data_IF_853461145816
#
_entry.id   IF_853461145816
#
_cell.length_a   1.000
_cell.length_b   1.000
_cell.length_c   1.000
_cell.angle_alpha   90.00
_cell.angle_beta   90.00
_cell.angle_gamma   90.00
#
_symmetry.space_group_name_H-M   'P 1'
#
loop_
_entity.id
_entity.type
_entity.pdbx_description
1 polymer ?
#
# COMPACT_ATOMS: atom_id res chain seq x y z
N UNK A 1 -7.25 -52.16 35.81
CA UNK A 1 -6.74 -51.11 35.77
C UNK A 1 -5.80 -51.43 34.21
N UNK A 2 -5.73 -50.66 33.33
CA UNK A 2 -4.86 -50.55 31.82
C UNK A 2 -5.04 -48.66 31.49
N UNK A 3 -3.94 -48.71 31.80
CA UNK A 3 -4.13 -46.90 31.18
C UNK A 3 -3.99 -47.40 29.32
N UNK A 4 -4.73 -46.79 29.01
CA UNK A 4 -4.88 -46.27 27.33
C UNK A 4 -3.76 -44.89 27.23
N UNK A 5 -2.81 -45.25 26.43
CA UNK A 5 -2.08 -43.83 26.12
C UNK A 5 -2.86 -43.64 24.98
N UNK A 6 -3.44 -42.23 25.09
CA UNK A 6 -3.69 -41.39 23.99
C UNK A 6 -2.44 -41.06 22.96
N UNK A 7 -2.92 -40.97 21.88
CA UNK A 7 -1.69 -40.31 21.03
C UNK A 7 -1.19 -39.13 20.76
N UNK A 8 -0.17 -38.42 21.12
CA UNK A 8 0.15 -37.40 21.01
C UNK A 8 -0.05 -36.72 19.44
N UNK A 9 -1.00 -35.98 19.19
CA UNK A 9 -0.52 -35.13 18.01
C UNK A 9 0.41 -34.44 18.08
N UNK A 10 0.77 -34.76 16.65
CA UNK A 10 2.24 -33.81 16.21
C UNK A 10 1.84 -32.49 15.99
N UNK A 11 1.64 -31.74 16.97
CA UNK A 11 1.83 -30.34 16.36
C UNK A 11 2.33 -29.87 15.14
N UNK A 12 2.03 -30.07 14.20
CA UNK A 12 2.59 -29.62 12.70
C UNK A 12 2.50 -28.05 12.82
N UNK A 13 3.76 -27.34 13.33
CA UNK A 13 3.76 -26.09 13.15
C UNK A 13 3.61 -25.57 11.74
N UNK A 14 2.33 -25.46 11.57
CA UNK A 14 1.87 -25.01 10.46
C UNK A 14 2.46 -23.55 10.57
N UNK A 15 3.26 -22.40 9.84
CA UNK A 15 3.67 -21.05 10.09
C UNK A 15 2.45 -20.53 9.01
N UNK A 16 1.61 -20.20 9.84
CA UNK A 16 0.75 -19.06 9.34
C UNK A 16 1.38 -17.56 8.79
N UNK A 17 1.90 -17.80 7.63
CA UNK A 17 1.88 -16.49 6.40
C UNK A 17 0.78 -16.09 6.56
N UNK A 18 0.61 -14.79 7.23
CA UNK A 18 -0.59 -13.77 6.59
C UNK A 18 -0.17 -13.01 5.54
N UNK A 19 -0.98 -13.66 4.54
CA UNK A 19 -0.47 -12.76 3.32
C UNK A 19 -1.52 -11.32 3.61
N UNK A 20 -0.89 -10.40 3.99
CA UNK A 20 -1.19 -8.86 3.50
C UNK A 20 0.53 -8.10 2.97
N UNK A 21 -0.12 -7.97 1.76
CA UNK A 21 0.92 -7.49 1.10
C UNK A 21 1.20 -5.75 1.14
N UNK A 22 1.75 -5.23 2.10
CA UNK A 22 1.89 -3.74 2.46
C UNK A 22 3.26 -3.65 1.61
N UNK A 23 3.66 -3.38 0.50
CA UNK A 23 4.41 -2.26 -0.20
C UNK A 23 5.83 -2.56 0.62
N UNK A 24 6.58 -3.65 1.24
CA UNK A 24 7.38 -3.52 2.21
C UNK A 24 7.76 -5.29 3.12
N UNK A 25 6.86 -6.27 2.99
CA UNK A 25 7.33 -7.29 3.47
C UNK A 25 8.28 -8.46 2.80
N UNK A 26 9.31 -8.10 3.94
CA UNK A 26 11.19 -9.43 3.50
C UNK A 26 9.94 -10.89 3.71
N UNK A 27 9.98 -11.87 2.80
CA UNK A 27 10.25 -13.23 3.16
C UNK A 27 11.47 -13.78 2.77
N UNK A 28 12.16 -14.26 3.51
CA UNK A 28 13.35 -15.20 3.32
C UNK A 28 12.71 -16.34 3.09
N UNK A 29 12.42 -16.67 1.86
CA UNK A 29 11.97 -18.25 1.85
C UNK A 29 13.67 -19.21 1.42
N UNK A 30 14.05 -19.62 2.15
CA UNK A 30 15.53 -20.32 1.99
C UNK A 30 15.24 -21.53 1.13
N UNK A 31 15.20 -21.26 -0.44
CA UNK A 31 15.30 -22.49 -1.14
C UNK A 31 17.11 -22.56 -1.58
N UNK A 32 17.00 -24.05 -1.08
CA UNK A 32 18.81 -24.11 -1.78
C UNK A 32 18.51 -24.47 -3.14
N UNK A 33 18.93 -24.00 -4.08
CA UNK A 33 18.95 -23.96 -5.42
C UNK A 33 20.44 -24.35 -5.86
N UNK A 34 20.46 -25.05 -6.50
CA UNK A 34 21.80 -25.49 -7.28
C UNK A 34 22.05 -25.08 -8.11
N UNK A 35 23.23 -24.05 -8.38
CA UNK A 35 23.50 -23.39 -9.41
C UNK A 35 23.69 -23.61 -10.79
N UNK A 36 22.98 -22.81 -11.94
CA UNK A 36 23.54 -23.26 -13.24
C UNK A 36 23.95 -22.17 -13.92
N UNK A 37 25.26 -21.64 -13.76
CA UNK A 37 25.37 -20.14 -14.65
C UNK A 37 25.01 -19.97 -15.86
N UNK A 38 24.75 -18.94 -16.38
CA UNK A 38 24.57 -18.58 -17.89
C UNK A 38 25.08 -17.03 -17.74
N UNK A 39 26.39 -16.72 -18.18
CA UNK A 39 26.88 -15.44 -18.79
C UNK A 39 26.17 -14.62 -19.23
N UNK A 40 25.46 -13.43 -19.51
CA UNK A 40 24.97 -13.04 -20.26
C UNK A 40 25.12 -11.41 -20.08
N UNK A 41 27.24 -10.90 -20.19
CA UNK A 41 27.28 -9.55 -20.22
C UNK A 41 26.62 -9.01 -21.59
N UNK A 42 26.11 -7.98 -21.07
CA UNK A 42 25.84 -6.58 -21.85
C UNK A 42 25.91 -5.18 -21.07
N UNK A 43 27.05 -5.14 -21.38
CA UNK A 43 27.46 -3.60 -20.38
C UNK A 43 26.88 -2.24 -20.87
N UNK A 44 25.51 -2.18 -20.32
CA UNK A 44 25.55 -1.21 -20.02
C UNK A 44 25.17 -0.92 -18.46
N UNK A 45 25.95 -0.29 -17.87
CA UNK A 45 25.90 0.02 -16.32
C UNK A 45 24.59 1.20 -16.61
N UNK A 46 23.27 0.50 -15.95
CA UNK A 46 22.33 1.42 -15.42
C UNK A 46 22.93 2.30 -14.58
N UNK A 47 22.52 3.38 -15.00
CA UNK A 47 23.02 4.54 -14.06
C UNK A 47 22.35 4.10 -12.04
N UNK A 48 23.51 4.18 -11.38
CA UNK A 48 23.63 3.91 -9.91
C UNK A 48 22.10 4.86 -9.76
N UNK A 49 21.27 4.20 -8.85
CA UNK A 49 19.67 5.11 -8.70
C UNK A 49 20.26 5.79 -7.65
N UNK A 50 20.21 7.02 -7.51
CA UNK A 50 20.29 8.17 -6.71
C UNK A 50 19.60 9.52 -6.88
N UNK A 51 18.57 9.75 -6.76
CA UNK A 51 17.64 11.39 -7.37
C UNK A 51 18.00 11.94 -6.53
N UNK A 52 17.87 13.00 -6.78
CA UNK A 52 18.80 14.55 -6.37
C UNK A 52 17.44 15.20 -5.73
N UNK A 53 17.70 14.77 -4.46
CA UNK A 53 16.25 15.22 -3.18
C UNK A 53 16.90 16.92 -2.90
N UNK A 54 16.66 17.76 -3.00
CA UNK A 54 16.32 19.41 -2.63
C UNK A 54 14.73 19.85 -1.86
N UNK A 55 15.23 19.65 -0.69
CA UNK A 55 13.93 19.78 0.31
C UNK A 55 12.59 21.08 0.08
N UNK A 56 13.52 22.27 -0.86
CA UNK A 56 12.39 23.33 -1.27
C UNK A 56 11.52 22.76 -2.46
N UNK A 57 11.65 21.77 -3.14
CA UNK A 57 11.09 20.92 -3.94
C UNK A 57 9.61 20.40 -3.46
N UNK A 58 9.42 20.39 -2.15
CA UNK A 58 8.45 18.88 -1.66
C UNK A 58 7.74 20.01 -1.07
N UNK A 59 6.12 19.66 -1.04
CA UNK A 59 5.23 19.97 0.10
C UNK A 59 4.63 18.59 -0.04
N UNK A 60 3.47 19.12 1.66
CA UNK A 60 2.67 18.02 2.19
C UNK A 60 1.34 18.18 1.59
N UNK A 61 0.98 18.77 0.83
CA UNK A 61 -0.05 19.06 -0.35
C UNK A 61 -0.23 18.56 -1.06
N UNK A 62 -0.45 17.01 -1.06
CA UNK A 62 -0.30 15.80 -1.88
C UNK A 62 -1.90 16.10 -2.74
N UNK A 63 -1.77 16.87 -3.63
CA UNK A 63 -3.13 17.32 -4.79
C UNK A 63 -2.96 16.19 -5.85
N UNK A 64 -1.76 14.96 -6.78
CA UNK A 64 -2.07 14.43 -7.51
C UNK A 64 -3.39 13.85 -7.49
N UNK A 65 -3.80 13.36 -8.80
CA UNK A 65 -5.59 13.33 -9.09
C UNK A 65 -5.24 11.38 -8.72
N UNK A 66 -3.98 10.30 -8.98
CA UNK A 66 -4.22 9.30 -8.48
C UNK A 66 -4.37 9.12 -7.37
N UNK A 67 -3.18 9.73 -6.37
CA UNK A 67 -3.17 9.72 -4.82
C UNK A 67 -3.09 10.92 -4.25
N UNK A 68 -4.68 11.68 -4.27
CA UNK A 68 -4.79 12.77 -3.41
C UNK A 68 -4.95 12.55 -2.00
N UNK A 69 -4.06 12.96 -1.06
CA UNK A 69 -4.05 12.45 0.47
C UNK A 69 -4.73 13.81 0.85
N UNK A 70 -6.32 13.72 1.30
CA UNK A 70 -6.78 14.39 2.43
C UNK A 70 -6.76 14.35 3.81
N UNK A 71 -6.12 15.11 4.53
CA UNK A 71 -6.11 14.59 5.89
C UNK A 71 -7.57 14.35 6.25
N UNK A 72 -7.90 12.96 7.22
CA UNK A 72 -9.05 12.61 7.92
C UNK A 72 -9.63 11.57 6.46
N UNK A 73 -9.34 11.72 5.76
CA UNK A 73 -9.66 10.55 4.36
C UNK A 73 -9.59 8.91 5.13
N UNK A 74 -10.39 8.54 5.40
CA UNK A 74 -10.13 6.97 5.38
C UNK A 74 -10.30 5.93 4.42
N UNK A 75 -9.75 4.86 4.54
CA UNK A 75 -10.04 3.94 3.14
C UNK A 75 -10.33 2.57 3.56
N UNK A 76 -10.84 1.64 3.24
CA UNK A 76 -11.28 0.12 3.76
C UNK A 76 -11.09 -0.39 2.58
N UNK A 77 -10.22 -1.58 3.04
CA UNK A 77 -10.23 -2.65 1.88
C UNK A 77 -10.07 -4.20 2.40
N UNK A 78 -11.09 -4.73 1.28
CA UNK A 78 -11.14 -6.17 2.01
C UNK A 78 -11.11 -7.48 0.77
N UNK A 79 -10.53 -8.28 1.14
CA UNK A 79 -9.81 -9.67 -0.01
C UNK A 79 -9.46 -11.03 0.71
N UNK A 80 -10.39 -11.86 -0.19
CA UNK A 80 -10.11 -12.69 0.61
C UNK A 80 -9.12 -14.14 -0.09
N UNK A 81 -8.04 -14.61 1.11
CA UNK A 81 -6.92 -15.15 0.47
C UNK A 81 -6.86 -16.43 0.94
N UNK A 82 -5.58 -17.05 0.58
CA UNK A 82 -5.55 -18.37 0.59
C UNK A 82 -5.43 -18.69 2.90
N UNK A 83 -5.21 -17.66 3.19
CA UNK A 83 -4.74 -17.62 4.34
C UNK A 83 -5.81 -17.14 5.63
N UNK A 84 -6.73 -16.19 4.71
CA UNK A 84 -7.96 -15.98 5.35
C UNK A 84 -8.48 -14.52 4.61
N UNK A 85 -9.72 -13.89 5.03
CA UNK A 85 -9.93 -12.51 5.36
C UNK A 85 -8.87 -11.34 5.38
N UNK A 86 -8.36 -10.71 4.39
CA UNK A 86 -7.59 -9.69 4.77
C UNK A 86 -8.09 -8.32 4.30
N UNK A 87 -8.18 -7.70 5.75
CA UNK A 87 -8.66 -6.03 5.94
C UNK A 87 -7.29 -5.06 5.78
N UNK A 88 -7.59 -3.95 4.83
CA UNK A 88 -6.74 -2.78 5.06
C UNK A 88 -6.94 -1.68 5.27
N UNK A 89 -7.04 -0.85 6.25
CA UNK A 89 -7.37 0.41 6.80
C UNK A 89 -6.37 0.90 6.84
N UNK A 90 -6.13 1.95 5.69
CA UNK A 90 -5.69 3.15 5.21
C UNK A 90 -6.29 4.76 5.99
N UNK A 91 -5.50 5.29 6.84
CA UNK A 91 -5.66 6.75 7.25
C UNK A 91 -5.26 7.55 6.42
N UNK A 92 -5.77 8.79 6.07
CA UNK A 92 -4.36 10.15 6.09
C UNK A 92 -4.75 10.60 7.27
N UNK A 93 -3.61 10.72 7.50
CA UNK A 93 -2.96 11.40 9.30
C UNK A 93 -3.18 13.48 8.58
N UNK A 94 -3.19 13.94 9.70
CA UNK A 94 -2.88 15.69 9.57
C UNK A 94 -0.88 15.43 10.27
N UNK A 95 -0.67 14.59 10.45
CA UNK A 95 0.41 13.97 11.22
C UNK A 95 1.53 14.30 10.06
N UNK A 96 2.94 14.86 10.42
CA UNK A 96 4.09 14.51 9.45
C UNK A 96 5.57 14.21 9.95
N UNK A 97 6.32 13.85 9.08
CA UNK A 97 7.62 13.17 9.88
C UNK A 97 8.63 14.05 8.59
N UNK A 98 9.70 14.45 9.73
CA UNK A 98 10.45 15.21 8.58
C UNK A 98 11.94 13.77 8.05
N UNK A 99 11.74 13.66 7.01
CA UNK A 99 13.39 12.83 6.10
C UNK A 99 14.14 13.65 4.96
N UNK A 100 15.24 13.07 5.17
CA UNK A 100 16.40 14.15 4.41
C UNK A 100 15.84 15.88 4.33
N UNK A 101 15.15 16.15 5.71
CA UNK A 101 15.20 17.77 5.27
C UNK A 101 13.29 18.11 4.81
N UNK A 102 13.20 16.80 4.52
CA UNK A 102 11.63 17.22 3.44
C UNK A 102 10.69 17.13 4.71
N UNK A 103 9.62 17.75 4.84
CA UNK A 103 8.60 17.64 5.53
C UNK A 103 7.21 16.48 4.72
N UNK A 104 7.19 15.24 4.94
CA UNK A 104 6.51 14.69 4.77
C UNK A 104 5.02 13.85 5.10
N UNK A 105 3.93 14.02 4.97
CA UNK A 105 2.63 13.37 5.29
C UNK A 105 2.65 11.92 5.90
N UNK A 106 2.25 11.42 7.29
CA UNK A 106 1.89 10.34 7.12
C UNK A 106 1.09 10.08 7.14
N UNK A 107 1.04 8.84 5.71
CA UNK A 107 -0.20 7.73 5.72
C UNK A 107 -0.27 6.40 6.34
N UNK A 108 -1.19 6.12 7.17
CA UNK A 108 -1.08 5.03 8.57
C UNK A 108 -2.02 4.31 7.79
N UNK A 109 -0.82 3.21 7.24
CA UNK A 109 -1.66 1.86 6.72
C UNK A 109 -1.97 0.73 8.03
N UNK A 110 -2.78 -0.34 7.68
CA UNK A 110 -2.65 -0.86 9.23
C UNK A 110 -3.56 -2.11 8.30
N UNK A 111 -2.74 -3.64 8.45
CA UNK A 111 -3.21 -4.68 7.91
C UNK A 111 -3.92 -5.34 8.84
N UNK A 112 -4.95 -6.34 8.57
CA UNK A 112 -5.72 -7.32 9.49
C UNK A 112 -5.90 -8.47 8.71
N UNK A 113 -5.85 -10.14 9.48
CA UNK A 113 -6.14 -10.86 8.94
C UNK A 113 -7.13 -11.41 9.91
N UNK A 114 -8.02 -12.17 9.60
CA UNK A 114 -9.33 -12.94 10.19
C UNK A 114 -9.87 -11.63 11.46
N UNK A 115 -9.72 -10.58 11.21
CA UNK A 115 -9.75 -9.23 12.27
C UNK A 115 -8.86 -9.00 13.64
N UNK A 116 -7.11 -9.61 12.98
CA UNK A 116 -6.07 -9.82 13.94
C UNK A 116 -5.50 -8.73 12.95
N UNK A 117 -4.81 -7.55 13.85
CA UNK A 117 -3.91 -6.86 13.78
C UNK A 117 -2.47 -7.39 13.33
N UNK A 118 -2.23 -7.52 12.12
CA UNK A 118 -0.83 -8.14 11.51
C UNK A 118 0.02 -7.20 11.26
N UNK A 119 0.02 -5.87 11.04
CA UNK A 119 0.44 -4.69 10.50
C UNK A 119 0.61 -3.57 10.71
N UNK A 120 1.49 -2.42 11.08
CA UNK A 120 0.75 -0.69 11.44
C UNK A 120 1.98 -0.62 11.05
N UNK A 121 1.51 0.24 9.51
CA UNK A 121 2.70 1.27 8.98
C UNK A 121 2.66 2.39 8.75
N UNK A 122 3.47 3.14 9.04
CA UNK A 122 3.66 5.21 9.15
C UNK A 122 4.51 5.02 7.59
N UNK A 123 4.04 5.12 6.60
CA UNK A 123 4.37 5.70 5.12
C UNK A 123 4.70 7.37 5.30
N UNK A 124 5.79 7.54 4.37
CA UNK A 124 6.18 9.46 4.54
C UNK A 124 6.04 9.75 3.34
N UNK A 125 5.36 9.84 2.91
CA UNK A 125 5.01 10.53 1.28
C UNK A 125 5.28 12.16 1.66
N UNK A 126 5.65 12.74 0.16
CA UNK A 126 5.00 14.22 -0.30
C UNK A 126 5.02 14.04 -1.54
N UNK A 127 4.66 15.30 -2.60
CA UNK A 127 4.32 15.76 -3.31
C UNK A 127 5.72 16.76 -4.11
N UNK A 128 6.49 16.81 -4.91
CA UNK A 128 7.06 17.52 -5.89
C UNK A 128 6.57 18.54 -7.00
N UNK A 129 7.26 19.59 -7.08
CA UNK A 129 6.53 20.63 -8.16
C UNK A 129 6.33 20.60 -9.18
N UNK A 130 6.64 18.80 -9.46
CA UNK A 130 6.06 18.47 -11.01
C UNK A 130 4.83 17.58 -10.91
N UNK A 131 4.22 17.51 -9.23
CA UNK A 131 2.98 16.48 -9.03
C UNK A 131 3.15 15.23 -8.12
N UNK A 132 4.60 14.78 -8.48
CA UNK A 132 4.78 13.02 -8.15
C UNK A 132 4.97 13.28 -7.09
N UNK A 133 4.30 12.08 -6.61
CA UNK A 133 3.83 11.89 -5.22
C UNK A 133 5.40 10.54 -4.88
N UNK A 134 6.23 10.89 -3.86
CA UNK A 134 7.48 10.89 -3.74
C UNK A 134 7.25 9.39 -2.29
N UNK A 135 8.17 8.60 -2.35
CA UNK A 135 8.12 7.52 -1.15
C UNK A 135 9.12 7.77 -0.24
N UNK A 136 9.56 8.32 1.31
CA UNK A 136 11.10 8.85 1.84
C UNK A 136 10.87 7.37 2.72
N UNK A 137 10.31 6.27 3.01
CA UNK A 137 10.00 5.15 3.58
C UNK A 137 9.29 5.35 4.43
N UNK A 138 9.16 4.54 5.60
CA UNK A 138 8.17 3.84 6.68
C UNK A 138 8.69 3.42 7.92
N UNK A 139 7.79 3.20 8.59
CA UNK A 139 8.04 2.61 9.75
C UNK A 139 6.98 1.80 10.24
N UNK A 140 7.37 0.16 10.51
CA UNK A 140 6.63 -0.91 10.11
C UNK A 140 6.19 -1.32 12.21
N UNK A 141 5.43 -1.79 12.41
CA UNK A 141 4.93 -2.46 13.54
C UNK A 141 4.42 -3.68 13.50
N UNK A 142 5.17 -5.03 13.16
CA UNK A 142 4.70 -6.39 12.77
C UNK A 142 3.97 -7.32 14.02
N UNK A 143 2.98 -7.78 13.91
CA UNK A 143 2.12 -8.56 15.40
C UNK A 143 2.09 -9.62 15.22
N UNK A 144 2.12 -10.94 16.22
CA UNK A 144 1.55 -11.99 16.40
C UNK A 144 0.67 -12.31 17.67
N UNK A 145 -0.46 -13.06 17.63
CA UNK A 145 -1.14 -12.79 18.45
C UNK A 145 -1.33 -11.78 19.87
N UNK A 146 -1.16 -10.80 18.75
CA UNK A 146 -1.85 -9.76 19.40
C UNK A 146 -0.39 -9.04 20.30
N UNK A 147 0.71 -9.54 20.09
CA UNK A 147 2.01 -9.25 20.58
C UNK A 147 2.97 -8.59 19.35
N UNK A 148 3.65 -7.37 20.14
CA UNK A 148 4.92 -6.81 18.72
C UNK A 148 5.81 -7.96 18.91
N UNK A 149 6.12 -7.94 17.20
CA UNK A 149 7.27 -8.93 17.32
C UNK A 149 8.31 -8.70 16.58
N UNK A 150 8.39 -7.32 15.69
CA UNK A 150 9.53 -6.87 14.86
C UNK A 150 8.96 -5.51 14.31
N UNK A 151 9.96 -5.05 13.91
CA UNK A 151 9.76 -4.08 13.04
C UNK A 151 10.42 -3.95 11.54
N UNK A 152 10.90 -5.54 11.01
CA UNK A 152 11.11 -5.83 9.90
C UNK A 152 9.93 -4.99 8.32
N UNK A 153 10.67 -4.42 7.65
CA UNK A 153 10.19 -3.69 6.71
C UNK A 153 10.65 -1.94 6.80
N UNK A 154 10.72 -1.86 8.30
CA UNK A 154 11.15 -0.43 8.35
C UNK A 154 12.63 0.01 7.56
N UNK A 155 12.04 1.46 6.44
CA UNK A 155 13.71 1.99 6.60
C UNK A 155 13.35 3.42 5.99
N UNK A 156 14.19 4.14 6.00
CA UNK A 156 13.99 5.73 5.94
C UNK A 156 15.12 6.22 5.09
N UNK A 157 14.63 7.01 3.96
CA UNK A 157 15.27 7.84 3.10
C UNK A 157 16.78 7.96 3.34
N UNK A 158 17.85 7.79 2.45
CA UNK A 158 19.45 8.98 3.30
C UNK A 158 20.14 8.02 4.59
N UNK A 159 19.10 7.05 5.26
CA UNK A 159 19.62 6.23 5.88
C UNK A 159 20.26 4.91 5.36
N UNK A 160 21.75 4.19 5.73
CA UNK A 160 21.78 2.67 5.63
C UNK A 160 22.20 2.84 3.81
N UNK A 161 22.25 3.91 2.76
CA UNK A 161 22.23 3.68 1.59
C UNK A 161 20.84 3.87 0.78
N UNK A 162 19.66 3.51 1.92
CA UNK A 162 18.42 3.52 1.04
C UNK A 162 18.02 5.49 0.24
N UNK A 163 17.04 5.10 -0.68
CA UNK A 163 16.84 6.38 -1.29
C UNK A 163 15.26 6.48 -1.54
N UNK A 164 15.11 7.25 -1.49
CA UNK A 164 13.54 7.42 -2.14
C UNK A 164 13.11 7.02 -3.58
N UNK A 165 12.12 6.72 -3.66
CA UNK A 165 11.44 6.49 -5.35
C UNK A 165 10.10 7.15 -5.48
N UNK A 166 9.48 7.08 -6.31
CA UNK A 166 8.21 7.67 -7.02
C UNK A 166 6.63 6.42 -6.80
N UNK A 167 6.36 7.22 -5.55
CA UNK A 167 4.76 5.99 -4.90
C UNK A 167 3.96 6.13 -6.14
N UNK A 168 3.25 7.82 -7.07
CA UNK A 168 2.60 7.27 -8.29
C UNK A 168 3.49 9.04 -9.02
N UNK A 169 3.69 9.20 -10.34
CA UNK A 169 3.49 9.95 -11.10
C UNK A 169 2.24 10.86 -11.10
N UNK A 170 2.77 12.22 -11.59
CA UNK A 170 2.06 12.97 -11.67
C UNK A 170 0.88 12.58 -13.31
N UNK A 171 1.92 12.37 -14.28
CA UNK A 171 1.04 12.13 -15.42
C UNK A 171 1.76 10.69 -15.76
N UNK A 172 1.52 9.06 -15.59
CA UNK A 172 1.70 8.20 -15.69
C UNK A 172 1.61 7.61 -17.33
N UNK A 173 2.31 7.81 -18.45
CA UNK A 173 1.95 7.16 -19.41
C UNK A 173 2.20 5.46 -19.75
N UNK A 174 1.66 4.97 -20.33
CA UNK A 174 1.91 3.07 -20.54
C UNK A 174 3.09 2.90 -20.74
N UNK A 175 3.77 2.18 -20.13
CA UNK A 175 5.40 1.67 -20.29
C UNK A 175 6.31 2.47 -19.53
N UNK A 176 5.59 3.81 -18.61
CA UNK A 176 6.84 3.80 -17.52
C UNK A 176 7.00 2.87 -16.71
N UNK A 177 8.23 3.03 -16.28
CA UNK A 177 8.69 1.97 -15.18
C UNK A 177 9.85 3.11 -14.10
N UNK A 178 9.31 2.73 -12.91
CA UNK A 178 10.13 3.74 -12.15
C UNK A 178 10.44 2.84 -10.47
N UNK A 179 11.25 2.93 -9.98
CA UNK A 179 11.98 2.85 -8.52
C UNK A 179 10.83 3.50 -7.29
N UNK A 180 9.74 2.72 -7.21
CA UNK A 180 8.96 3.02 -5.73
C UNK A 180 9.48 3.46 -4.66
N UNK A 181 10.99 2.47 -4.37
CA UNK A 181 12.10 2.76 -3.07
C UNK A 181 13.44 1.70 -3.54
N UNK A 182 14.14 2.14 -2.58
CA UNK A 182 15.35 1.46 -2.80
C UNK A 182 16.35 1.72 -1.94
N UNK A 183 16.56 0.37 -1.28
CA UNK A 183 17.42 0.23 -0.34
C UNK A 183 17.97 -1.45 -0.53
N UNK A 184 19.24 -1.30 -0.95
CA UNK A 184 19.49 -2.58 -1.56
C UNK A 184 19.72 -3.54 -0.83
N UNK A 185 18.98 -4.91 -1.33
CA UNK A 185 19.11 -5.83 -0.55
C UNK A 185 18.03 -6.36 0.49
N UNK A 186 17.17 -5.05 1.01
CA UNK A 186 15.65 -5.05 1.81
C UNK A 186 14.46 -4.50 1.53
N UNK A 187 15.01 -3.37 0.00
CA UNK A 187 13.63 -2.84 -0.48
C UNK A 187 13.71 -2.32 -1.96
N UNK A 188 13.21 -3.30 -2.42
CA UNK A 188 13.64 -2.89 -3.70
C UNK A 188 12.80 -2.43 -4.95
N UNK A 189 11.00 -2.16 -4.48
CA UNK A 189 10.19 -2.27 -5.37
C UNK A 189 9.78 -1.02 -6.74
N UNK A 190 9.23 -1.81 -7.43
CA UNK A 190 9.03 -1.01 -8.61
C UNK A 190 7.86 -1.21 -9.50
N UNK A 191 7.60 -0.15 -9.99
CA UNK A 191 6.29 -0.52 -10.61
C UNK A 191 5.81 0.30 -12.47
N UNK A 192 5.66 -0.11 -13.20
CA UNK A 192 5.26 0.08 -14.52
C UNK A 192 3.92 -0.39 -14.86
N UNK A 193 3.94 1.34 -15.43
CA UNK A 193 2.40 1.57 -16.28
C UNK A 193 1.80 0.72 -17.32
N UNK A 194 0.94 -0.11 -16.78
CA UNK A 194 0.52 -0.57 -18.12
C UNK A 194 -0.44 -0.15 -19.09
N UNK A 195 -2.16 -0.06 -18.16
CA UNK A 195 -2.75 1.34 -19.12
C UNK A 195 -3.43 2.71 -17.94
N UNK A 196 -3.94 3.16 -19.05
CA UNK A 196 -4.25 4.68 -18.30
C UNK A 196 -5.81 4.97 -18.60
N UNK A 197 -6.68 4.05 -18.74
CA UNK A 197 -7.95 3.63 -19.54
C UNK A 197 -8.74 2.79 -18.98
N UNK A 198 -8.37 2.19 -17.87
CA UNK A 198 -8.97 0.76 -17.18
C UNK A 198 -10.39 1.53 -16.45
N UNK A 199 -11.35 0.46 -16.74
CA UNK A 199 -12.58 0.79 -16.08
C UNK A 199 -12.91 -0.02 -14.81
N UNK A 200 -13.11 -0.12 -13.49
CA UNK A 200 -12.75 -0.82 -12.55
C UNK A 200 -14.15 -1.14 -11.92
N UNK A 201 -14.71 -2.07 -11.47
CA UNK A 201 -15.86 -2.20 -10.52
C UNK A 201 -14.86 -2.79 -9.29
N UNK A 202 -15.59 -2.26 -8.12
CA UNK A 202 -15.24 -2.93 -6.56
C UNK A 202 -16.92 -2.91 -6.12
N UNK A 203 -16.61 -3.18 -4.59
CA UNK A 203 -18.03 -3.23 -3.84
C UNK A 203 -18.29 -1.74 -3.73
N UNK A 204 -17.21 -0.89 -3.46
CA UNK A 204 -17.77 0.58 -3.12
C UNK A 204 -18.57 1.77 -4.57
N UNK A 205 -17.78 0.81 -5.80
CA UNK A 205 -18.21 1.50 -7.17
C UNK A 205 -17.63 1.14 -8.35
N UNK A 206 -17.86 1.31 -9.46
CA UNK A 206 -17.31 1.30 -10.64
C UNK A 206 -17.22 3.07 -11.14
N UNK A 207 -15.77 3.03 -11.31
CA UNK A 207 -14.58 3.45 -11.89
C UNK A 207 -13.90 3.84 -13.45
N UNK A 208 -13.61 4.97 -13.98
CA UNK A 208 -13.07 5.10 -14.97
C UNK A 208 -12.20 5.89 -15.09
N UNK A 209 -11.15 5.20 -16.33
CA UNK A 209 -9.94 6.33 -16.53
C UNK A 209 -8.79 6.32 -15.70
N UNK A 210 -8.89 4.79 -14.90
CA UNK A 210 -8.07 4.21 -14.13
C UNK A 210 -6.55 3.68 -14.32
N UNK A 211 -5.55 4.06 -13.80
CA UNK A 211 -4.45 3.82 -14.63
C UNK A 211 -3.92 1.96 -13.70
N UNK A 212 -3.57 1.27 -14.34
CA UNK A 212 -2.91 -0.14 -13.90
C UNK A 212 -1.39 -0.05 -13.89
N UNK A 213 -1.42 -0.57 -13.06
CA UNK A 213 0.59 -0.72 -13.29
C UNK A 213 0.50 -2.37 -12.65
N UNK A 214 1.62 -2.56 -13.20
CA UNK A 214 2.73 -3.74 -12.79
C UNK A 214 3.58 -3.81 -11.58
N UNK A 215 3.40 -3.59 -10.38
CA UNK A 215 3.93 -3.77 -9.24
C UNK A 215 5.04 -5.21 -8.74
N UNK A 216 6.56 -5.16 -8.81
CA UNK A 216 6.96 -6.17 -8.59
C UNK A 216 8.41 -5.68 -7.89
N UNK A 217 9.33 -6.39 -7.38
CA UNK A 217 10.80 -6.95 -6.57
C UNK A 217 11.45 -7.29 -7.45
N UNK A 218 12.75 -6.49 -7.42
CA UNK A 218 13.92 -8.10 -7.64
C UNK A 218 14.04 -8.72 -6.75
N UNK A 219 14.00 -8.97 -5.24
CA UNK A 219 14.49 -9.39 -4.20
C UNK A 219 13.46 -11.01 -4.48
N UNK A 220 12.33 -10.53 -4.86
CA UNK A 220 11.20 -11.98 -4.84
C UNK A 220 10.74 -12.14 -6.75
N UNK A 221 11.55 -12.64 -7.51
CA UNK A 221 11.03 -13.34 -8.38
C UNK A 221 10.29 -13.85 -8.86
N UNK A 222 9.00 -13.22 -9.36
CA UNK A 222 8.05 -13.89 -9.83
C UNK A 222 6.24 -13.84 -8.69
N UNK A 223 6.94 -13.01 -7.82
CA UNK A 223 6.03 -11.72 -6.78
C UNK A 223 5.66 -10.77 -7.79
N UNK A 224 4.70 -10.79 -8.32
CA UNK A 224 3.52 -9.53 -9.06
C UNK A 224 2.41 -9.08 -8.68
N UNK A 225 2.07 -8.12 -8.74
CA UNK A 225 0.94 -7.34 -8.38
C UNK A 225 -0.06 -6.55 -9.65
N UNK A 226 -1.05 -6.38 -9.58
CA UNK A 226 -1.91 -5.54 -10.83
C UNK A 226 -2.85 -4.32 -9.16
N UNK A 227 -2.12 -2.95 -9.29
CA UNK A 227 -2.60 -2.44 -9.00
C UNK A 227 -3.28 -1.40 -9.79
N UNK A 228 -4.83 -0.97 -9.06
CA UNK A 228 -5.56 0.22 -10.06
C UNK A 228 -5.96 1.60 -9.25
N UNK A 229 -5.32 2.68 -10.04
CA UNK A 229 -5.83 3.99 -9.44
C UNK A 229 -6.30 4.71 -10.02
N UNK A 230 -7.61 5.25 -9.21
CA UNK A 230 -8.75 5.88 -10.19
C UNK A 230 -8.62 6.91 -9.73
N UNK A 231 -8.64 8.08 -10.42
CA UNK A 231 -8.88 9.50 -10.33
C UNK A 231 -10.24 10.48 -9.94
N UNK A 232 -11.24 9.69 -9.85
CA UNK A 232 -12.54 9.64 -9.21
C UNK A 232 -12.26 9.26 -7.93
N UNK A 233 -11.56 8.52 -6.98
CA UNK A 233 -11.19 8.26 -5.46
C UNK A 233 -9.78 9.25 -5.03
N UNK A 234 -8.57 9.13 -6.18
CA UNK A 234 -7.66 9.88 -5.86
C UNK A 234 -6.92 9.07 -4.82
N UNK A 235 -7.17 7.33 -5.33
CA UNK A 235 -6.07 6.63 -4.17
C UNK A 235 -6.46 5.21 -5.29
N UNK A 236 -5.55 3.79 -5.02
CA UNK A 236 -5.45 2.54 -5.31
C UNK A 236 -7.37 2.18 -4.99
N UNK A 237 -8.02 1.21 -6.26
CA UNK A 237 -9.11 1.17 -5.67
C UNK A 237 -9.53 -0.33 -5.78
N UNK A 238 -8.33 -1.13 -6.31
CA UNK A 238 -8.61 -2.58 -6.49
C UNK A 238 -6.58 -2.95 -6.62
N UNK A 239 -6.39 -3.76 -6.19
CA UNK A 239 -4.83 -4.87 -6.00
C UNK A 239 -5.81 -6.12 -6.73
N UNK A 240 -4.98 -6.86 -7.52
CA UNK A 240 -5.13 -8.54 -8.02
C UNK A 240 -3.84 -8.81 -8.53
N UNK A 241 -4.11 -10.12 -7.69
CA UNK A 241 -2.46 -10.98 -8.04
C UNK A 241 -2.92 -11.69 -9.71
N UNK A 242 -1.82 -11.79 -10.49
CA UNK A 242 -2.17 -11.67 -11.77
C UNK A 242 -1.94 -13.32 -12.26
N UNK A 243 -1.98 -13.92 -11.05
CA UNK A 243 -1.52 -15.47 -10.87
C UNK A 243 -2.47 -16.42 -10.44
N UNK A 244 -2.96 -15.69 -9.05
CA UNK A 244 -3.98 -16.48 -8.28
C UNK A 244 -5.88 -15.88 -8.62
N UNK A 245 -5.60 -14.69 -8.98
CA UNK A 245 -6.75 -13.65 -9.75
C UNK A 245 -7.48 -13.42 -8.13
N UNK A 246 -6.63 -13.48 -6.71
CA UNK A 246 -6.92 -12.98 -5.44
C UNK A 246 -6.87 -11.61 -5.60
N UNK A 247 -7.72 -10.80 -5.20
CA UNK A 247 -8.09 -9.02 -4.79
C UNK A 247 -7.64 -8.58 -3.72
N UNK A 248 -7.60 -7.80 -3.60
CA UNK A 248 -8.30 -6.66 -2.61
C UNK A 248 -9.03 -4.97 -2.69
N UNK A 249 -10.04 -5.62 -2.54
CA UNK A 249 -11.07 -4.35 -3.01
C UNK A 249 -11.10 -2.96 -2.20
N UNK A 250 -11.48 -1.88 -2.81
CA UNK A 250 -12.22 -0.84 -2.21
C UNK A 250 -13.15 -0.86 -1.81
N UNK A 251 -13.67 -1.22 -0.23
CA UNK A 251 -15.33 -1.25 -0.08
C UNK A 251 -15.86 0.23 0.68
N UNK A 252 -15.23 0.25 1.29
CA UNK A 252 -15.85 2.16 2.12
C UNK A 252 -14.39 2.96 1.77
N UNK A 253 -14.94 4.37 1.66
CA UNK A 253 -14.34 5.58 2.33
C UNK A 253 -15.11 6.43 3.03
N UNK A 254 -14.27 7.23 4.12
CA UNK A 254 -14.85 7.62 4.79
C UNK A 254 -13.73 9.22 4.63
N UNK A 255 -14.67 10.33 4.61
CA UNK A 255 -14.18 11.66 4.60
C UNK A 255 -14.02 12.31 5.81
N UNK A 256 -12.95 13.39 6.02
CA UNK A 256 -13.20 13.80 7.25
C UNK A 256 -14.68 14.54 6.93
N UNK A 257 -15.15 14.74 8.38
CA UNK A 257 -16.48 14.94 8.06
C UNK A 257 -17.44 16.06 7.45
N UNK A 258 -18.22 15.59 6.21
CA UNK A 258 -19.47 16.04 6.38
C UNK A 258 -19.90 16.06 7.26
N UNK A 259 -20.57 16.67 8.43
CA UNK A 259 -22.17 16.63 9.03
C UNK A 259 -23.10 16.15 8.16
N UNK A 260 -23.39 14.93 8.68
CA UNK A 260 -24.71 14.13 7.85
C UNK A 260 -26.09 14.85 8.75
N UNK A 261 -25.87 16.55 9.15
CA UNK A 261 -26.91 16.63 9.80
C UNK A 261 -27.50 17.94 8.89
N UNK A 262 -28.01 17.28 7.35
CA UNK A 262 -29.04 18.29 6.66
C UNK A 262 -29.99 17.35 5.98
N UNK A 263 -30.67 16.63 6.57
CA UNK A 263 -32.28 16.23 5.94
C UNK A 263 -33.30 15.93 7.34
N UNK A 264 -34.28 16.86 7.20
CA UNK A 264 -34.95 16.74 8.01
C UNK A 264 -35.25 18.03 8.71
N UNK A 265 -35.65 19.53 8.37
CA UNK A 265 -36.74 20.49 8.86
C UNK A 265 -37.65 20.45 7.91
N UNK A 266 -38.24 19.19 7.07
CA UNK A 266 -39.95 20.00 6.46
C UNK A 266 -40.97 19.56 7.77
N UNK A 267 -40.86 20.34 8.20
CA UNK A 267 -41.94 20.82 9.18
C UNK A 267 -43.50 21.54 8.59
N UNK A 268 -44.11 21.32 8.10
CA UNK A 268 -45.25 21.88 7.50
C UNK A 268 -45.96 22.88 9.15
N UNK A 269 -45.70 23.88 8.42
CA UNK A 269 -46.90 24.67 9.53
C UNK A 269 -48.03 25.35 8.78
N UNK A 270 -48.51 24.38 8.42
CA UNK A 270 -50.13 24.23 8.98
C UNK A 270 -50.58 24.51 9.66
N UNK A 271 -51.05 25.35 10.59
CA UNK A 271 -52.19 26.12 11.59
C UNK A 271 -52.69 26.95 10.91
N UNK A 272 -53.91 26.96 10.31
CA UNK A 272 -54.83 28.02 10.24
C UNK A 272 -55.27 28.32 12.23
N UNK A 273 -55.55 30.29 12.15
CA UNK A 273 -56.17 30.72 12.63
C UNK A 273 -56.81 31.72 12.55
N UNK A 274 -58.01 31.21 12.31
CA UNK A 274 -59.08 32.52 12.25
C UNK A 274 -59.28 33.25 13.00
N UNK A 275 -59.41 34.21 13.14
CA UNK A 275 -60.60 35.91 13.58
C UNK A 275 -60.63 36.93 12.73
#
# INVERSE_FOLDING_TARGET
>A
MKQSKLPQQTRRHLQFLPLAFSLAAIFIAVYALTSRSANFNLGLKAAKYNPKINPEDFTTKITNKYMTLTPGKKMIYEGETEDGLEKIVIQITDKTKKVMGVTTVVYWDRAYLDGELIEDTRDYLAQDKKGNVWYFGESVDNYEDGELIDHDGSWLAGKDGAKPGIWFEDNPQVGDTYRQEYYQGEAEDMAKVLSTNEKVATPFGTFKNCVKTLDWTPLEPGLEEHKYYCPQVGAMVLEENPETSEKLELIDIKNAGKNDNDDNDDDDNDDDDED
#
